data_IF_738483348805
#
_entry.id   IF_738483348805
#
_cell.length_a   1.000
_cell.length_b   1.000
_cell.length_c   1.000
_cell.angle_alpha   90.00
_cell.angle_beta   90.00
_cell.angle_gamma   90.00
#
_symmetry.space_group_name_H-M   'P 1'
#
loop_
_entity.id
_entity.type
_entity.pdbx_description
1 polymer ?
#
# COMPACT_ATOMS: atom_id res chain seq x y z
N UNK A 1 -21.73 -35.56 -29.57
CA UNK A 1 -20.53 -35.13 -29.30
C UNK A 1 -19.88 -34.36 -30.16
N UNK A 2 -19.78 -33.91 -31.52
CA UNK A 2 -19.14 -33.09 -32.45
C UNK A 2 -20.33 -31.66 -31.86
N UNK A 3 -21.44 -31.69 -32.09
CA UNK A 3 -21.86 -30.12 -31.11
C UNK A 3 -21.81 -29.53 -30.07
N UNK A 4 -21.81 -31.06 -28.77
CA UNK A 4 -21.15 -30.07 -27.42
C UNK A 4 -19.85 -29.96 -27.39
N UNK A 5 -18.74 -30.73 -28.18
CA UNK A 5 -17.89 -29.69 -28.29
C UNK A 5 -17.16 -28.73 -28.75
N UNK A 6 -18.71 -28.17 -30.28
CA UNK A 6 -18.47 -27.02 -30.47
C UNK A 6 -18.87 -25.76 -29.75
N UNK A 7 -19.72 -26.19 -29.06
CA UNK A 7 -20.60 -25.11 -27.84
C UNK A 7 -19.29 -25.11 -26.79
N UNK A 8 -18.41 -25.87 -26.40
CA UNK A 8 -17.80 -25.95 -24.84
C UNK A 8 -16.62 -25.06 -25.69
N UNK A 9 -16.17 -25.24 -27.09
CA UNK A 9 -14.96 -24.22 -28.18
C UNK A 9 -15.37 -22.74 -27.86
N UNK A 10 -16.82 -22.65 -28.65
CA UNK A 10 -17.16 -21.25 -28.48
C UNK A 10 -17.30 -20.42 -27.21
N UNK A 11 -17.92 -21.04 -26.09
CA UNK A 11 -17.45 -20.41 -24.81
C UNK A 11 -16.27 -20.34 -23.86
N UNK A 12 -15.27 -21.09 -24.43
CA UNK A 12 -14.06 -20.92 -24.11
C UNK A 12 -13.05 -19.46 -24.96
N UNK A 13 -13.37 -19.93 -26.16
CA UNK A 13 -12.72 -18.58 -27.23
C UNK A 13 -13.59 -17.50 -26.65
N UNK A 14 -15.10 -17.09 -26.15
CA UNK A 14 -15.61 -15.98 -26.14
C UNK A 14 -14.90 -15.42 -24.51
N UNK A 15 -14.44 -16.47 -23.71
CA UNK A 15 -14.32 -16.08 -22.06
C UNK A 15 -12.84 -15.76 -22.33
N UNK A 16 -12.15 -16.14 -23.19
CA UNK A 16 -10.58 -15.62 -23.69
C UNK A 16 -10.80 -14.43 -24.12
N UNK A 17 -11.54 -13.88 -24.95
CA UNK A 17 -11.61 -13.23 -25.78
C UNK A 17 -12.11 -11.06 -24.77
N UNK A 18 -12.98 -11.97 -23.97
CA UNK A 18 -13.35 -11.22 -22.56
C UNK A 18 -12.90 -10.94 -21.84
N UNK A 19 -12.01 -11.77 -21.36
CA UNK A 19 -10.40 -12.17 -19.68
C UNK A 19 -9.44 -11.12 -20.47
N UNK A 20 -9.04 -11.62 -21.80
CA UNK A 20 -7.97 -10.86 -22.78
C UNK A 20 -8.02 -9.07 -22.71
N UNK A 21 -9.30 -9.18 -22.89
CA UNK A 21 -9.82 -7.51 -23.03
C UNK A 21 -10.11 -6.86 -21.99
N UNK A 22 -10.79 -7.19 -21.31
CA UNK A 22 -10.64 -6.94 -19.62
C UNK A 22 -9.04 -6.76 -19.13
N UNK A 23 -8.14 -7.65 -19.31
CA UNK A 23 -7.07 -7.06 -19.07
C UNK A 23 -5.98 -6.42 -19.31
N UNK A 24 -6.17 -6.45 -20.85
CA UNK A 24 -5.50 -5.28 -21.73
C UNK A 24 -5.95 -4.45 -21.13
N UNK A 25 -7.06 -3.70 -20.76
CA UNK A 25 -7.83 -2.31 -20.39
C UNK A 25 -7.31 -2.23 -19.04
N UNK A 26 -7.05 -2.78 -17.77
CA UNK A 26 -7.13 -2.74 -16.86
C UNK A 26 -5.52 -2.56 -17.00
N UNK A 27 -4.67 -3.07 -17.59
CA UNK A 27 -2.99 -3.10 -17.74
C UNK A 27 -3.00 -1.62 -18.08
N UNK A 28 -3.38 -1.37 -19.16
CA UNK A 28 -3.20 -0.09 -20.83
C UNK A 28 -3.92 1.20 -20.05
N UNK A 29 -4.83 1.48 -18.62
CA UNK A 29 -5.27 2.64 -17.73
C UNK A 29 -4.25 2.36 -16.70
N UNK A 30 -3.81 1.34 -16.08
CA UNK A 30 -2.96 1.29 -15.08
C UNK A 30 -1.53 1.79 -15.64
N UNK A 31 -1.41 1.62 -16.84
CA UNK A 31 0.26 2.57 -17.58
C UNK A 31 0.08 3.62 -17.82
N UNK A 32 -1.33 4.30 -18.42
CA UNK A 32 -1.71 5.87 -18.21
C UNK A 32 -1.69 6.45 -16.86
N UNK A 33 -2.30 5.91 -16.24
CA UNK A 33 -2.05 6.36 -15.18
C UNK A 33 -0.47 7.07 -14.19
N UNK A 34 0.68 5.83 -14.57
CA UNK A 34 1.86 6.04 -14.60
C UNK A 34 2.11 7.14 -14.87
N UNK A 35 2.34 7.10 -16.42
CA UNK A 35 2.75 7.97 -17.13
C UNK A 35 2.34 9.55 -17.64
N UNK A 36 1.27 9.63 -17.24
CA UNK A 36 0.40 10.75 -17.32
C UNK A 36 0.45 11.85 -16.00
N UNK A 37 1.00 11.01 -14.74
CA UNK A 37 1.04 11.56 -13.47
C UNK A 37 2.58 12.47 -13.64
N UNK A 38 2.58 13.43 -13.38
CA UNK A 38 4.02 14.40 -13.43
C UNK A 38 4.82 14.28 -12.11
N UNK A 39 6.48 14.26 -12.15
CA UNK A 39 6.48 14.13 -11.02
C UNK A 39 6.41 15.76 -10.46
N UNK A 40 6.13 15.63 -8.87
CA UNK A 40 5.92 16.73 -7.90
C UNK A 40 7.12 16.82 -6.91
N UNK A 41 6.99 18.08 -6.71
CA UNK A 41 7.98 18.46 -5.67
C UNK A 41 7.10 18.32 -3.99
N UNK A 42 7.71 17.51 -3.22
CA UNK A 42 6.80 17.05 -2.15
C UNK A 42 6.58 18.79 -1.11
N UNK A 43 7.33 19.53 -1.07
CA UNK A 43 7.12 20.80 -0.88
C UNK A 43 5.45 21.59 -1.25
N UNK A 44 5.75 21.21 -2.68
CA UNK A 44 4.38 21.98 -3.45
C UNK A 44 3.31 21.09 -3.87
N UNK A 45 3.56 19.97 -3.66
CA UNK A 45 2.87 18.59 -4.45
C UNK A 45 1.09 19.17 -4.15
N UNK A 46 0.29 19.06 -5.42
CA UNK A 46 -1.01 19.46 -4.68
C UNK A 46 -1.90 18.26 -3.96
N UNK A 47 -2.49 17.93 -2.39
CA UNK A 47 -3.08 16.83 -2.51
C UNK A 47 -4.38 16.24 -3.48
N UNK A 48 -3.53 14.80 -3.19
CA UNK A 48 -4.24 13.23 -4.36
C UNK A 48 -2.76 12.36 -4.56
N UNK A 49 -3.56 12.04 -5.92
CA UNK A 49 -2.54 11.38 -6.45
C UNK A 49 -1.25 11.97 -7.42
N UNK A 50 -0.24 11.60 -7.16
CA UNK A 50 0.97 12.17 -6.90
C UNK A 50 1.96 11.39 -6.97
N UNK A 51 3.46 11.56 -7.97
CA UNK A 51 4.31 11.12 -7.98
C UNK A 51 5.83 11.80 -7.84
N UNK A 52 6.26 11.32 -6.69
CA UNK A 52 7.92 11.76 -6.09
C UNK A 52 8.89 10.76 -6.91
N UNK A 53 10.33 11.26 -6.92
CA UNK A 53 11.29 10.96 -6.51
C UNK A 53 12.15 11.75 -5.71
N UNK A 54 12.82 10.67 -5.02
CA UNK A 54 13.60 10.93 -3.50
C UNK A 54 14.69 10.38 -3.48
N UNK A 55 15.14 10.25 -2.41
CA UNK A 55 16.03 9.72 -1.38
C UNK A 55 15.44 9.23 -0.12
N UNK A 56 15.93 7.76 0.50
CA UNK A 56 15.17 7.27 1.35
C UNK A 56 16.32 7.58 2.86
N UNK A 57 15.75 8.37 3.49
CA UNK A 57 16.17 9.06 5.15
C UNK A 57 15.80 7.75 5.76
N UNK A 58 16.69 7.86 7.25
CA UNK A 58 16.32 7.15 8.51
C UNK A 58 14.98 7.87 8.87
N UNK A 59 13.90 7.01 9.21
CA UNK A 59 12.74 7.62 9.84
C UNK A 59 12.80 7.47 11.10
N UNK A 60 11.98 8.16 11.86
CA UNK A 60 12.00 9.02 13.18
C UNK A 60 11.11 7.36 13.72
N UNK A 61 12.00 6.48 14.09
CA UNK A 61 11.31 5.33 15.14
C UNK A 61 12.78 4.05 14.96
N UNK A 62 12.54 3.20 15.32
CA UNK A 62 13.40 1.94 15.66
C UNK A 62 13.96 1.43 13.98
N UNK A 63 15.47 1.33 13.68
CA UNK A 63 15.71 0.72 12.45
C UNK A 63 15.26 -0.46 12.66
N UNK A 64 14.57 -0.99 10.89
CA UNK A 64 14.06 -2.44 11.24
C UNK A 64 15.39 -3.82 10.98
N UNK A 65 15.15 -4.83 11.65
CA UNK A 65 16.10 -5.85 11.26
C UNK A 65 15.84 -6.51 10.45
N UNK A 66 15.98 -7.09 9.12
CA UNK A 66 16.08 -7.96 8.42
C UNK A 66 15.84 -8.94 8.80
N UNK A 67 14.94 -10.15 9.01
CA UNK A 67 14.56 -11.25 9.99
C UNK A 67 15.71 -12.35 8.99
N UNK A 68 16.40 -12.75 8.25
CA UNK A 68 16.88 -13.37 7.56
C UNK A 68 18.52 -13.21 7.95
N UNK A 69 18.78 -12.36 6.97
CA UNK A 69 20.26 -11.55 7.20
C UNK A 69 20.88 -11.23 8.43
N UNK A 70 19.90 -10.52 9.03
CA UNK A 70 20.19 -10.06 10.44
C UNK A 70 20.61 -8.27 10.35
N UNK A 71 20.51 -7.84 8.81
CA UNK A 71 21.15 -6.35 8.67
C UNK A 71 20.32 -5.29 8.87
N UNK A 72 20.47 -4.20 9.21
CA UNK A 72 19.76 -2.80 9.28
C UNK A 72 18.98 -2.35 8.20
N UNK A 73 17.68 -2.16 7.49
CA UNK A 73 17.06 -1.62 6.84
C UNK A 73 15.71 -0.69 7.34
N UNK A 74 15.03 -0.06 6.36
CA UNK A 74 14.26 0.27 6.49
C UNK A 74 12.88 -0.07 6.19
N UNK A 75 12.77 -1.13 5.11
CA UNK A 75 11.97 -2.02 4.78
C UNK A 75 12.15 -3.63 5.00
N UNK A 76 11.51 -4.51 4.91
CA UNK A 76 12.23 -5.67 3.85
C UNK A 76 11.02 -6.62 3.71
N UNK A 77 11.51 -7.55 2.97
CA UNK A 77 10.41 -8.70 2.47
C UNK A 77 11.27 -9.86 2.02
N UNK A 78 10.66 -11.07 2.61
CA UNK A 78 11.61 -12.31 2.54
C UNK A 78 10.71 -13.48 2.06
N UNK A 79 11.06 -14.48 1.74
CA UNK A 79 10.63 -15.65 1.21
C UNK A 79 11.29 -16.94 1.49
N UNK A 80 10.83 -18.10 2.34
CA UNK A 80 11.59 -19.26 2.76
C UNK A 80 11.15 -20.13 1.74
N UNK A 81 12.17 -21.25 1.31
CA UNK A 81 11.36 -22.02 0.54
C UNK A 81 12.30 -23.30 0.68
N UNK A 82 11.47 -24.32 0.74
CA UNK A 82 12.03 -25.69 1.18
C UNK A 82 11.89 -26.47 -0.12
N UNK A 83 13.48 -27.56 -0.52
CA UNK A 83 13.42 -28.14 -1.65
C UNK A 83 12.70 -29.43 -1.37
N UNK A 84 11.70 -30.04 -2.27
CA UNK A 84 11.22 -31.22 -2.37
C UNK A 84 11.23 -32.12 -3.87
N UNK A 85 12.02 -33.04 -3.40
CA UNK A 85 12.70 -33.61 -4.50
C UNK A 85 12.04 -35.20 -4.15
N UNK A 86 10.86 -35.85 -4.74
CA UNK A 86 10.99 -37.34 -5.45
C UNK A 86 11.73 -37.42 -6.61
N UNK A 87 11.71 -39.16 -6.95
CA UNK A 87 12.79 -39.52 -7.69
C UNK A 87 12.68 -38.87 -9.00
N UNK A 88 11.74 -38.63 -9.91
CA UNK A 88 11.24 -38.13 -10.63
C UNK A 88 10.89 -36.39 -10.62
N UNK A 89 10.56 -35.55 -9.47
CA UNK A 89 10.04 -34.53 -9.67
C UNK A 89 11.04 -33.43 -8.36
N UNK A 90 11.80 -32.29 -8.85
CA UNK A 90 12.68 -31.52 -8.35
C UNK A 90 11.90 -30.07 -8.09
N UNK A 91 11.44 -29.88 -6.87
CA UNK A 91 10.46 -28.49 -6.82
C UNK A 91 10.93 -27.28 -5.37
N UNK A 92 11.10 -25.94 -5.98
CA UNK A 92 10.78 -25.48 -4.46
C UNK A 92 9.61 -24.96 -4.10
N UNK A 93 9.24 -24.90 -3.28
CA UNK A 93 8.16 -24.72 -2.52
C UNK A 93 8.11 -23.43 -1.14
N UNK A 94 7.16 -22.66 -1.39
CA UNK A 94 7.90 -21.31 -0.42
C UNK A 94 6.38 -21.96 0.53
N UNK A 95 7.50 -22.34 1.81
CA UNK A 95 6.87 -22.56 3.30
C UNK A 95 6.49 -21.31 4.22
N UNK A 96 7.72 -20.11 3.92
CA UNK A 96 7.24 -18.63 4.70
C UNK A 96 7.83 -17.73 3.68
N UNK A 97 6.92 -16.64 4.28
CA UNK A 97 7.26 -14.99 4.21
C UNK A 97 6.87 -14.39 4.59
N UNK A 98 7.14 -12.90 4.66
CA UNK A 98 6.50 -11.95 5.49
C UNK A 98 7.57 -10.70 4.77
N UNK A 99 7.02 -9.48 5.07
CA UNK A 99 7.28 -8.25 4.89
C UNK A 99 6.89 -7.32 5.85
N UNK A 100 7.79 -6.05 5.87
CA UNK A 100 7.35 -5.00 6.88
C UNK A 100 6.28 -4.49 7.01
N UNK A 101 6.06 -4.06 7.77
CA UNK A 101 4.72 -3.07 8.00
C UNK A 101 5.65 -1.35 8.66
N UNK A 102 6.74 -0.99 8.23
CA UNK A 102 7.25 0.16 8.92
C UNK A 102 7.35 1.17 7.79
N UNK A 103 6.75 2.21 8.72
CA UNK A 103 6.76 3.84 7.67
C UNK A 103 7.90 3.89 7.25
N UNK A 104 7.90 4.84 5.51
CA UNK A 104 9.64 4.99 4.84
C UNK A 104 9.28 6.88 5.32
N UNK A 105 10.65 7.08 5.17
CA UNK A 105 10.84 8.68 4.91
C UNK A 105 11.17 8.78 3.35
N UNK A 106 10.71 9.45 2.40
CA UNK A 106 11.41 9.84 1.70
C UNK A 106 11.81 11.63 1.54
N UNK A 107 12.92 11.59 1.17
CA UNK A 107 13.11 13.28 0.79
C UNK A 107 13.59 13.43 -0.63
N UNK A 108 13.02 14.18 -1.01
CA UNK A 108 13.45 14.94 -2.48
C UNK A 108 14.43 16.10 -2.44
N UNK A 109 14.87 16.62 -1.83
CA UNK A 109 15.40 17.93 -0.89
C UNK A 109 14.89 19.36 -1.31
N UNK A 110 13.08 19.13 -1.10
CA UNK A 110 12.49 20.58 -1.58
C UNK A 110 11.35 19.86 0.33
N UNK A 111 11.38 18.99 0.32
CA UNK A 111 10.71 18.90 1.74
C UNK A 111 10.87 16.90 1.90
N UNK A 112 9.82 16.86 3.02
CA UNK A 112 9.99 15.03 3.67
C UNK A 112 8.40 14.94 3.00
N UNK A 113 8.42 13.23 3.13
CA UNK A 113 7.28 12.70 3.09
C UNK A 113 7.56 11.60 3.38
N UNK A 114 6.27 10.70 4.56
CA UNK A 114 6.35 9.40 5.40
C UNK A 114 5.53 9.10 4.22
N UNK A 115 6.24 7.75 4.33
CA UNK A 115 4.99 7.07 3.45
C UNK A 115 4.30 5.55 4.26
N UNK A 116 3.44 5.12 3.77
CA UNK A 116 3.21 4.01 4.63
C UNK A 116 2.79 2.61 3.39
N UNK A 117 4.25 1.68 2.85
CA UNK A 117 4.35 0.57 2.21
C UNK A 117 3.04 0.01 1.92
N UNK A 118 1.91 -0.21 3.29
CA UNK A 118 1.09 -1.14 3.16
C UNK A 118 0.23 -0.81 1.77
N UNK A 119 0.10 -2.50 1.29
CA UNK A 119 -0.50 -2.42 -0.07
C UNK A 119 0.67 -1.96 -1.12
N UNK A 120 1.27 -1.31 -1.05
CA UNK A 120 2.57 -0.69 -2.39
C UNK A 120 2.80 -1.91 -2.73
N UNK A 121 2.91 -2.08 -4.14
CA UNK A 121 3.94 -2.95 -4.81
C UNK A 121 5.48 -2.56 -4.85
N UNK A 122 6.08 -2.70 -3.80
CA UNK A 122 7.53 -2.62 -3.51
C UNK A 122 8.75 -3.68 -4.74
N UNK A 123 9.38 -2.38 -4.96
CA UNK A 123 10.39 -3.18 -5.80
C UNK A 123 11.84 -2.43 -5.14
N UNK A 124 12.15 -3.46 -4.15
CA UNK A 124 13.77 -2.58 -4.18
C UNK A 124 15.13 -3.36 -4.91
N UNK A 125 15.97 -2.44 -4.69
CA UNK A 125 17.25 -3.19 -5.52
C UNK A 125 17.80 -3.99 -4.81
N UNK A 126 17.92 -4.14 -3.36
CA UNK A 126 19.00 -5.03 -2.56
C UNK A 126 17.90 -6.41 -2.68
N UNK A 127 18.99 -7.37 -2.98
CA UNK A 127 18.27 -8.22 -3.12
C UNK A 127 19.05 -9.58 -2.65
N UNK A 128 18.96 -10.95 -2.35
CA UNK A 128 20.04 -11.29 -1.65
C UNK A 128 18.95 -13.00 -2.19
N UNK A 129 20.10 -13.62 -2.59
CA UNK A 129 19.31 -15.43 -2.63
C UNK A 129 20.42 -15.86 -2.32
N UNK A 130 20.44 -17.23 -1.01
CA UNK A 130 21.23 -18.26 -0.88
C UNK A 130 20.48 -19.31 -0.49
N UNK A 131 21.55 -20.81 -0.15
CA UNK A 131 20.50 -21.91 0.27
C UNK A 131 21.43 -21.84 1.88
N UNK A 132 20.66 -22.87 2.02
CA UNK A 132 20.98 -23.01 3.87
C UNK A 132 20.44 -24.49 4.29
N UNK A 133 20.56 -25.38 5.24
CA UNK A 133 20.00 -26.20 5.78
C UNK A 133 18.60 -26.21 6.88
N UNK A 134 18.56 -24.98 7.58
CA UNK A 134 18.20 -24.40 8.70
C UNK A 134 17.03 -23.70 7.86
N UNK A 135 15.50 -23.79 8.82
CA UNK A 135 14.61 -22.94 8.33
C UNK A 135 14.60 -21.80 8.65
N UNK A 136 15.41 -21.33 9.50
CA UNK A 136 15.37 -19.99 10.07
C UNK A 136 17.30 -20.06 10.08
N UNK A 137 17.43 -18.71 9.68
CA UNK A 137 18.96 -19.34 9.37
C UNK A 137 19.80 -18.17 10.92
N UNK A 138 18.95 -17.36 11.59
CA UNK A 138 18.96 -16.61 12.85
C UNK A 138 18.94 -16.99 13.26
N UNK A 139 17.50 -18.47 13.68
CA UNK A 139 17.11 -19.18 14.42
C UNK A 139 18.02 -19.82 15.84
N UNK A 140 17.81 -19.91 16.75
CA UNK A 140 17.97 -20.81 17.94
C UNK A 140 18.84 -22.27 17.23
N UNK A 141 19.76 -22.82 17.21
CA UNK A 141 20.52 -23.84 17.45
C UNK A 141 19.95 -25.33 17.17
N UNK A 142 19.36 -25.90 16.55
CA UNK A 142 18.91 -26.83 16.87
C UNK A 142 19.38 -28.24 17.17
N UNK A 143 19.08 -28.66 18.67
CA UNK A 143 19.63 -30.40 19.20
C UNK A 143 19.17 -31.32 19.23
N UNK A 144 19.99 -32.43 19.38
CA UNK A 144 18.99 -33.56 19.34
C UNK A 144 18.72 -34.22 18.68
N UNK A 145 17.49 -34.62 18.41
CA UNK A 145 16.00 -35.79 17.81
C UNK A 145 15.75 -34.15 16.56
N UNK A 146 15.57 -33.14 17.32
CA UNK A 146 15.47 -31.92 16.47
C UNK A 146 16.19 -31.45 15.14
N UNK A 147 17.38 -31.55 15.21
CA UNK A 147 18.46 -31.49 14.19
C UNK A 147 18.44 -32.90 13.23
N UNK A 148 18.36 -33.92 13.86
CA UNK A 148 18.16 -35.32 13.01
C UNK A 148 17.01 -35.06 12.14
N UNK A 149 15.87 -34.45 12.95
CA UNK A 149 14.75 -34.72 11.63
C UNK A 149 14.86 -33.28 10.51
N UNK A 150 15.62 -32.63 10.61
CA UNK A 150 16.23 -31.89 9.92
C UNK A 150 17.57 -32.23 9.02
N UNK A 151 17.89 -33.48 9.20
CA UNK A 151 19.00 -33.83 8.40
C UNK A 151 18.80 -33.97 7.34
N UNK A 152 19.17 -33.79 5.65
CA UNK A 152 18.92 -33.70 4.36
C UNK A 152 17.95 -32.65 3.99
N UNK A 153 17.36 -31.59 5.00
CA UNK A 153 16.64 -30.51 4.41
C UNK A 153 17.40 -29.51 3.86
N UNK A 154 16.71 -28.91 2.78
CA UNK A 154 17.30 -27.70 1.81
C UNK A 154 16.59 -26.31 1.78
N UNK A 155 16.83 -25.22 1.98
CA UNK A 155 16.45 -23.92 2.02
C UNK A 155 16.90 -22.91 1.39
N UNK A 156 16.38 -22.60 0.17
CA UNK A 156 16.35 -21.21 -0.69
C UNK A 156 15.78 -19.98 0.03
N UNK A 157 16.50 -19.32 0.69
CA UNK A 157 16.33 -17.74 1.16
C UNK A 157 16.63 -16.59 0.04
N UNK A 158 15.10 -15.80 0.14
CA UNK A 158 14.98 -15.00 -1.05
C UNK A 158 14.74 -13.43 -0.17
N UNK A 159 15.38 -12.54 0.39
CA UNK A 159 15.25 -11.51 1.33
C UNK A 159 16.11 -10.15 0.76
N UNK A 160 14.72 -9.37 0.10
CA UNK A 160 14.78 -8.18 -0.22
C UNK A 160 14.55 -6.97 0.09
N UNK A 161 15.48 -5.61 0.35
CA UNK A 161 15.47 -4.62 1.46
C UNK A 161 15.84 -3.55 0.77
N UNK A 162 14.96 -2.57 1.53
CA UNK A 162 15.37 -0.94 1.07
C UNK A 162 16.34 -0.50 2.20
N UNK A 163 17.51 0.31 2.43
CA UNK A 163 18.18 1.25 2.95
C UNK A 163 18.05 2.53 2.99
N UNK A 164 18.79 3.07 3.81
CA UNK A 164 18.88 4.73 3.57
C UNK A 164 20.42 5.17 2.82
N UNK A 165 19.94 6.05 2.02
CA UNK A 165 20.40 7.07 0.82
C UNK A 165 20.04 5.99 -0.56
N UNK A 166 18.87 5.25 -0.49
CA UNK A 166 18.56 4.54 -1.56
C UNK A 166 17.98 5.78 -2.47
N UNK A 167 17.85 5.63 -3.80
CA UNK A 167 16.75 6.40 -4.27
C UNK A 167 15.55 5.49 -4.21
N UNK A 168 14.66 6.34 -4.64
CA UNK A 168 13.08 5.90 -4.48
C UNK A 168 12.19 6.99 -5.12
N UNK A 169 11.69 5.77 -6.01
CA UNK A 169 10.55 6.45 -6.91
C UNK A 169 9.17 6.46 -5.98
N UNK A 170 8.49 6.81 -5.87
CA UNK A 170 6.92 6.30 -4.95
C UNK A 170 5.81 7.44 -5.69
N UNK A 171 4.90 6.73 -5.64
CA UNK A 171 3.72 6.69 -6.72
C UNK A 171 2.22 6.90 -5.80
N UNK A 172 1.39 7.80 -5.70
CA UNK A 172 0.18 7.00 -4.38
C UNK A 172 -0.17 8.25 -4.00
N UNK A 173 -1.27 8.13 -2.84
CA UNK A 173 -2.19 9.32 -2.75
C UNK A 173 -1.84 9.90 -1.60
N UNK A 174 -1.34 11.20 -1.99
CA UNK A 174 -0.23 12.27 -0.81
C UNK A 174 -1.34 13.00 -0.40
N UNK A 175 -0.75 13.21 0.75
CA UNK A 175 -2.08 14.04 1.84
C UNK A 175 -0.50 15.24 2.53
N UNK A 176 -1.11 16.52 3.47
CA UNK A 176 -0.70 17.16 3.98
C UNK A 176 -1.86 17.36 5.35
N UNK A 177 -0.82 17.42 6.92
CA UNK A 177 -1.78 17.64 7.68
C UNK A 177 -0.42 18.81 8.54
N UNK A 178 -1.07 19.33 9.24
CA UNK A 178 -0.83 20.82 9.98
C UNK A 178 -0.09 21.87 8.74
N UNK A 179 0.13 22.90 9.52
CA UNK A 179 0.73 24.05 9.12
C UNK A 179 -0.20 25.14 8.46
N UNK A 180 -1.76 24.96 9.22
CA UNK A 180 -2.70 25.51 8.90
C UNK A 180 -3.39 25.33 7.46
N UNK A 181 -3.12 24.63 6.69
CA UNK A 181 -3.15 23.89 5.36
C UNK A 181 -4.72 23.59 5.23
N UNK A 182 -5.07 22.92 6.33
CA UNK A 182 -6.81 22.12 6.34
C UNK A 182 -7.45 23.58 6.51
N UNK A 183 -8.47 23.63 5.38
CA UNK A 183 -9.25 24.42 5.15
C UNK A 183 -9.97 24.62 6.72
N UNK A 184 -10.37 25.76 7.38
CA UNK A 184 -11.35 25.84 8.20
C UNK A 184 -12.70 25.09 8.67
N UNK A 185 -13.15 24.45 8.35
CA UNK A 185 -14.26 23.69 8.59
C UNK A 185 -14.60 23.71 10.08
N UNK A 186 -15.20 24.70 10.22
CA UNK A 186 -15.47 25.52 11.80
C UNK A 186 -16.66 24.65 12.16
N UNK A 187 -17.80 24.59 11.28
CA UNK A 187 -19.41 23.66 11.30
C UNK A 187 -18.99 22.31 11.69
N UNK A 188 -18.50 21.68 10.88
CA UNK A 188 -17.59 20.21 11.33
C UNK A 188 -17.04 20.43 12.57
N UNK A 189 -16.43 20.36 13.06
CA UNK A 189 -15.24 20.63 13.98
C UNK A 189 -16.24 21.14 15.38
N UNK A 190 -17.08 22.26 14.89
CA UNK A 190 -18.15 22.45 15.77
C UNK A 190 -18.87 21.56 16.77
N UNK A 191 -19.39 20.77 15.70
CA UNK A 191 -20.28 19.51 15.28
C UNK A 191 -19.72 18.47 16.12
N UNK A 192 -18.51 18.04 15.59
CA UNK A 192 -17.31 17.11 16.43
C UNK A 192 -17.23 17.15 18.10
N UNK A 193 -17.15 18.21 18.45
CA UNK A 193 -16.52 19.20 19.71
C UNK A 193 -18.15 18.71 20.68
N UNK A 194 -19.38 19.57 19.93
CA UNK A 194 -20.81 19.41 20.38
C UNK A 194 -20.72 16.92 20.80
N UNK A 195 -20.63 16.83 19.50
CA UNK A 195 -20.63 15.07 19.96
C UNK A 195 -19.99 14.76 20.57
N UNK A 196 -18.74 15.01 20.98
CA UNK A 196 -18.01 14.25 21.91
C UNK A 196 -18.44 14.85 23.42
N UNK A 197 -18.91 15.88 23.81
CA UNK A 197 -19.52 16.85 24.70
C UNK A 197 -21.03 15.84 24.68
N UNK A 198 -21.63 15.81 23.90
CA UNK A 198 -22.88 14.30 24.29
C UNK A 198 -22.50 13.01 24.35
N UNK A 199 -21.70 12.45 24.55
CA UNK A 199 -21.04 11.25 24.85
C UNK A 199 -20.33 10.95 26.09
N UNK A 200 -20.35 12.20 27.20
CA UNK A 200 -20.47 12.78 28.06
C UNK A 200 -21.76 13.46 28.84
N UNK A 201 -22.62 13.48 28.63
CA UNK A 201 -24.10 14.04 28.92
C UNK A 201 -24.11 14.43 30.31
N UNK A 202 -23.38 13.58 31.42
CA UNK A 202 -23.30 14.09 32.61
C UNK A 202 -22.99 15.58 33.09
N UNK A 203 -21.34 15.23 32.14
CA UNK A 203 -20.15 16.74 32.30
C UNK A 203 -21.24 17.67 31.34
N UNK A 204 -21.99 17.56 30.49
CA UNK A 204 -22.49 18.80 29.89
C UNK A 204 -23.91 19.46 30.72
N UNK A 205 -24.62 18.90 31.22
CA UNK A 205 -25.69 19.18 32.37
C UNK A 205 -24.46 20.43 33.27
N UNK A 206 -23.84 19.51 33.75
CA UNK A 206 -23.30 20.23 34.84
C UNK A 206 -22.85 21.61 34.50
N UNK A 207 -21.99 21.52 32.91
CA UNK A 207 -21.45 22.91 32.67
C UNK A 207 -22.36 24.07 32.06
N UNK A 208 -23.90 23.44 31.72
CA UNK A 208 -24.59 24.68 30.82
C UNK A 208 -25.63 24.25 31.45
N UNK A 209 -26.72 23.31 32.21
CA UNK A 209 -27.55 23.85 33.21
C UNK A 209 -27.55 24.85 33.90
N UNK A 210 -28.11 25.64 34.50
CA UNK A 210 -27.87 26.63 34.60
C UNK A 210 -29.15 26.80 35.60
N UNK A 211 -30.36 26.02 35.67
CA UNK A 211 -31.55 26.15 36.44
C UNK A 211 -31.31 24.48 37.02
N UNK A 212 -30.90 23.65 36.71
CA UNK A 212 -30.60 22.05 37.64
C UNK A 212 -31.62 21.58 37.29
N UNK A 213 -32.43 21.59 36.18
CA UNK A 213 -33.52 20.95 35.73
C UNK A 213 -33.67 19.36 35.12
N UNK A 214 -32.16 19.42 34.33
CA UNK A 214 -32.28 18.58 33.80
C UNK A 214 -31.88 18.19 32.22
N UNK A 215 -32.44 19.03 31.64
CA UNK A 215 -33.08 19.27 30.45
C UNK A 215 -31.81 20.85 29.98
N UNK A 216 -31.55 21.18 28.68
CA UNK A 216 -31.02 22.02 28.08
C UNK A 216 -32.13 22.57 27.64
N UNK A 217 -32.63 24.23 28.10
CA UNK A 217 -33.27 24.59 27.35
C UNK A 217 -32.51 25.95 26.31
N UNK A 218 -32.84 26.37 25.06
CA UNK A 218 -32.58 27.21 24.27
C UNK A 218 -31.86 28.14 24.50
N UNK A 219 -31.73 28.96 25.80
CA UNK A 219 -30.73 30.00 26.30
C UNK A 219 -29.25 28.71 26.28
N UNK A 220 -29.79 28.03 26.72
CA UNK A 220 -28.73 26.58 27.03
C UNK A 220 -27.82 26.37 26.39
N UNK A 221 -28.78 25.71 25.29
CA UNK A 221 -28.20 25.47 23.73
C UNK A 221 -27.43 26.62 23.13
N UNK A 222 -27.69 27.95 23.13
CA UNK A 222 -26.88 29.10 22.71
C UNK A 222 -25.27 28.86 23.34
N UNK A 223 -25.43 28.89 24.46
CA UNK A 223 -24.51 28.92 25.13
C UNK A 223 -23.77 27.95 24.70
N UNK A 224 -23.89 26.65 25.03
CA UNK A 224 -23.46 25.16 24.16
C UNK A 224 -23.02 25.41 22.77
N UNK A 225 -23.30 26.00 21.79
CA UNK A 225 -22.94 26.31 20.97
C UNK A 225 -21.84 27.06 20.39
N UNK A 226 -21.93 28.42 21.56
CA UNK A 226 -20.82 29.44 21.25
C UNK A 226 -19.61 28.48 22.12
N UNK A 227 -20.02 27.73 23.29
CA UNK A 227 -18.85 27.71 23.47
C UNK A 227 -17.90 26.18 22.85
N UNK A 228 -18.73 25.63 22.22
CA UNK A 228 -18.30 24.38 21.27
C UNK A 228 -17.73 25.14 19.97
N UNK A 229 -17.97 26.28 19.33
CA UNK A 229 -17.31 27.08 18.51
C UNK A 229 -15.78 27.52 18.89
N UNK A 230 -15.60 27.67 20.31
CA UNK A 230 -15.12 28.50 20.88
C UNK A 230 -13.39 27.44 21.07
N UNK A 231 -14.03 26.14 21.42
CA UNK A 231 -13.38 25.25 21.79
C UNK A 231 -12.71 24.81 20.60
N UNK A 232 -13.90 24.71 19.40
CA UNK A 232 -13.63 24.68 17.80
C UNK A 232 -12.53 25.47 17.19
N UNK A 233 -12.37 26.40 17.09
CA UNK A 233 -11.15 27.47 16.68
C UNK A 233 -9.80 27.79 17.73
N UNK A 234 -9.91 27.02 19.18
CA UNK A 234 -8.81 26.78 19.73
C UNK A 234 -8.20 25.79 19.33
N UNK A 235 -8.82 24.14 19.39
CA UNK A 235 -8.59 22.85 18.51
C UNK A 235 -8.02 23.12 17.31
N UNK A 236 -8.80 24.00 16.43
CA UNK A 236 -7.88 24.46 15.07
C UNK A 236 -6.47 24.94 15.03
N UNK A 237 -6.62 26.42 16.21
CA UNK A 237 -5.44 27.19 16.05
C UNK A 237 -3.73 26.05 16.54
N UNK A 238 -4.38 25.37 17.27
CA UNK A 238 -3.21 24.15 18.19
C UNK A 238 -3.06 23.21 16.93
N UNK A 239 -4.01 22.62 15.73
CA UNK A 239 -3.73 22.09 15.32
C UNK A 239 -3.08 22.82 14.06
N UNK A 240 -3.02 23.83 13.91
CA UNK A 240 -2.51 24.14 12.41
C UNK A 240 -0.99 24.48 13.24
N UNK A 241 -0.77 25.29 14.78
CA UNK A 241 0.57 25.11 14.75
C UNK A 241 1.55 23.88 15.03
N UNK A 242 0.54 23.06 14.43
CA UNK A 242 1.43 21.37 14.56
C UNK A 242 2.50 21.16 13.12
N UNK A 243 3.60 20.89 13.03
CA UNK A 243 4.52 21.18 11.73
C UNK A 243 3.64 20.36 10.43
N UNK A 244 3.98 20.74 9.17
CA UNK A 244 3.29 20.13 8.35
C UNK A 244 3.78 18.66 8.36
N UNK A 245 3.23 18.14 8.44
CA UNK A 245 3.99 16.77 7.60
C UNK A 245 3.08 15.92 6.61
N UNK A 246 3.54 15.81 5.85
CA UNK A 246 3.64 15.02 4.09
C UNK A 246 3.37 13.42 4.24
N UNK A 247 2.29 13.11 4.38
CA UNK A 247 2.02 11.73 4.07
C UNK A 247 1.78 11.03 2.55
N UNK A 248 2.06 9.87 2.48
CA UNK A 248 1.93 9.05 1.40
C UNK A 248 1.02 7.73 1.54
N UNK A 249 0.30 7.11 1.01
CA UNK A 249 -0.28 6.22 1.35
C UNK A 249 -1.13 5.53 0.00
N UNK A 250 -1.66 4.10 0.37
CA UNK A 250 -1.95 3.78 -1.22
C UNK A 250 -3.51 4.67 -1.33
N UNK A 251 -3.82 4.56 -2.72
CA UNK A 251 -5.15 5.30 -3.43
C UNK A 251 -6.60 4.65 -2.74
N UNK A 252 -7.17 5.20 -2.53
CA UNK A 252 -8.90 5.14 -2.35
C UNK A 252 -9.32 4.19 -3.85
N UNK A 253 -8.84 4.65 -4.98
CA UNK A 253 -9.85 4.50 -6.48
C UNK A 253 -8.20 3.32 -6.55
N UNK A 254 -8.76 2.65 -7.89
CA UNK A 254 -8.09 1.47 -8.26
C UNK A 254 -6.81 1.76 -8.98
N UNK A 255 -5.95 3.00 -8.62
CA UNK A 255 -4.67 3.63 -8.74
C UNK A 255 -3.63 3.01 -8.99
N UNK A 256 -2.63 2.59 -9.24
CA UNK A 256 -1.35 2.04 -9.19
C UNK A 256 -0.73 2.43 -7.25
N UNK A 257 -0.27 1.67 -6.51
CA UNK A 257 0.69 2.29 -5.78
C UNK A 257 1.59 1.48 -5.69
N UNK A 258 3.26 1.88 -5.95
CA UNK A 258 4.22 1.47 -6.44
C UNK A 258 5.66 2.46 -5.76
N UNK A 259 6.15 1.66 -4.98
CA UNK A 259 7.50 2.33 -4.59
C UNK A 259 8.82 1.24 -5.15
N UNK A 260 9.49 1.94 -6.06
CA UNK A 260 10.57 1.47 -6.83
C UNK A 260 12.02 1.98 -6.40
N UNK A 261 13.31 1.11 -6.24
CA UNK A 261 14.35 1.82 -6.66
C UNK A 261 14.70 1.75 -8.11
N UNK A 262 13.98 0.94 -8.80
CA UNK A 262 14.44 0.74 -10.40
C UNK A 262 14.05 2.21 -10.41
N UNK A 263 14.05 2.84 -12.12
CA UNK A 263 13.36 4.03 -12.76
C UNK A 263 11.94 3.66 -13.37
N UNK A 264 11.34 4.76 -13.38
CA UNK A 264 10.17 4.47 -14.68
C UNK A 264 9.60 3.87 -15.21
N UNK A 265 10.38 3.63 -16.42
CA UNK A 265 11.06 3.35 -17.39
C UNK A 265 10.48 2.18 -17.81
N UNK A 266 10.95 0.83 -16.23
CA UNK A 266 11.20 -0.58 -16.76
C UNK A 266 9.82 -0.44 -16.22
N UNK A 267 8.79 0.34 -15.27
CA UNK A 267 7.89 -0.09 -14.80
C UNK A 267 6.70 -0.25 -15.73
N UNK A 268 6.79 0.94 -16.64
CA UNK A 268 5.39 1.35 -18.23
C UNK A 268 5.77 0.62 -18.98
N UNK A 269 7.05 -0.03 -19.62
CA UNK A 269 7.39 -0.79 -20.33
C UNK A 269 6.83 -2.04 -19.82
N UNK A 270 6.44 -2.73 -18.86
CA UNK A 270 6.19 -3.83 -18.39
C UNK A 270 4.41 -4.23 -18.56
N UNK A 271 4.09 -2.88 -17.86
CA UNK A 271 2.72 -2.79 -17.83
C UNK A 271 2.33 -2.81 -19.50
N UNK A 272 2.76 -1.83 -20.41
CA UNK A 272 2.78 -1.82 -22.27
C UNK A 272 2.53 -3.73 -22.32
N UNK A 273 3.51 -4.24 -22.14
CA UNK A 273 3.72 -5.87 -22.69
C UNK A 273 2.53 -6.50 -21.86
N UNK A 274 2.36 -6.54 -20.54
CA UNK A 274 1.34 -7.02 -20.53
C UNK A 274 -0.01 -7.06 -21.13
N UNK A 275 -0.26 -5.83 -21.12
CA UNK A 275 -1.26 -5.01 -22.06
C UNK A 275 -1.56 -5.41 -23.27
N UNK A 276 -0.91 -5.63 -23.94
CA UNK A 276 -0.15 -6.05 -25.56
C UNK A 276 -0.36 -7.52 -25.40
N UNK A 277 -0.01 -8.73 -24.38
CA UNK A 277 -0.54 -9.77 -24.22
C UNK A 277 -1.92 -9.85 -23.88
N UNK A 278 -2.56 -9.20 -23.57
CA UNK A 278 -3.88 -9.58 -23.14
C UNK A 278 -4.53 -9.25 -24.26
N UNK A 279 -4.16 -7.93 -25.42
CA UNK A 279 -4.61 -7.70 -26.25
C UNK A 279 -4.29 -8.95 -27.11
N UNK A 280 -3.53 -9.48 -27.47
CA UNK A 280 -2.98 -10.88 -28.38
C UNK A 280 -4.08 -12.10 -27.79
N UNK A 281 -4.18 -11.86 -26.62
CA UNK A 281 -5.78 -13.11 -26.04
C UNK A 281 -6.35 -13.25 -26.77
N UNK A 282 -7.44 -11.81 -26.40
CA UNK A 282 -8.60 -11.12 -26.98
C UNK A 282 -8.33 -11.39 -28.50
N UNK A 283 -7.46 -11.27 -29.42
CA UNK A 283 -7.93 -10.93 -30.68
C UNK A 283 -7.69 -12.71 -31.34
N UNK A 284 -6.97 -13.82 -30.32
CA UNK A 284 -6.63 -14.81 -30.42
C UNK A 284 -8.60 -15.90 -30.21
N UNK A 285 -8.86 -15.41 -28.76
CA UNK A 285 -10.46 -15.54 -28.85
C UNK A 285 -11.56 -15.05 -29.64
N UNK A 286 -11.66 -14.19 -30.12
CA UNK A 286 -11.95 -13.72 -31.36
C UNK A 286 -11.97 -14.75 -32.76
N UNK A 287 -10.58 -14.72 -33.00
CA UNK A 287 -10.24 -15.21 -34.40
C UNK A 287 -10.93 -16.72 -33.81
N UNK A 288 -10.22 -17.54 -32.55
CA UNK A 288 -11.30 -19.26 -32.63
C UNK A 288 -12.29 -18.87 -32.67
N UNK A 289 -13.05 -17.90 -32.03
CA UNK A 289 -14.93 -17.82 -32.22
C UNK A 289 -14.91 -17.82 -33.42
N UNK A 290 -14.56 -16.87 -34.27
CA UNK A 290 -14.96 -16.52 -35.94
C UNK A 290 -14.19 -18.11 -36.55
N UNK A 291 -13.70 -18.46 -36.24
CA UNK A 291 -13.08 -19.99 -37.09
C UNK A 291 -14.18 -21.18 -37.05
N UNK A 292 -14.52 -20.96 -35.52
CA UNK A 292 -15.93 -22.17 -34.98
C UNK A 292 -17.08 -21.88 -35.45
N UNK A 293 -17.39 -20.46 -35.86
CA UNK A 293 -18.84 -20.23 -36.49
C UNK A 293 -18.60 -20.52 -38.19
N UNK A 294 -17.43 -20.32 -38.68
CA UNK A 294 -17.16 -20.64 -39.91
C UNK A 294 -17.26 -22.12 -40.49
N UNK A 295 -17.06 -22.85 -39.80
CA UNK A 295 -16.46 -24.37 -39.85
C UNK A 295 -17.79 -25.50 -39.41
#
# INVERSE_FOLDING_TARGET
MAIEGAWIGMGLSVGAAVAGGWWFMRRYAQARHLLDTPTSKIRSAAQGYVEFYGVLQACAGAEVIAPLTGKPCQWWRFRIEEYVGDDNKKSWRPVESGVSDSWLQLSDGTGECLINPQGAEVRPVTREIWKGSLRHPRGPQKSGLTAFLSMGKRYRYIEERLHVGQPLYAIGDFRSSGGGRQGLDLQRRQAEVIRHWKSDFGGLLQRFDSDGNGQLDEQEWNRVRLAAQLEAEDLHRADSLKPDQHHMAKPLESQPFILSCAGEDELARQLYWQAAAGAAVCIAGALGFAWILGN
#
